data_IF_041486343904
#
_entry.id   IF_041486343904
#
_cell.length_a   1.000
_cell.length_b   1.000
_cell.length_c   1.000
_cell.angle_alpha   90.00
_cell.angle_beta   90.00
_cell.angle_gamma   90.00
#
_symmetry.space_group_name_H-M   'P 1'
#
loop_
_entity.id
_entity.type
_entity.pdbx_description
1 polymer ?
#
# COMPACT_ATOMS: atom_id res chain seq x y z
N UNK A 1 -25.27 4.79 4.60
CA UNK A 1 -24.33 5.64 5.63
C UNK A 1 -23.29 6.40 4.75
N UNK A 2 -23.12 7.62 5.40
CA UNK A 2 -22.08 8.58 4.46
C UNK A 2 -21.17 7.59 3.86
N UNK A 3 -20.56 8.02 2.41
CA UNK A 3 -19.45 6.78 1.84
C UNK A 3 -18.51 7.77 1.92
N UNK A 4 -17.23 7.37 2.65
CA UNK A 4 -16.06 8.01 3.25
C UNK A 4 -15.20 8.01 1.40
N UNK A 5 -14.22 9.28 1.11
CA UNK A 5 -13.58 8.90 0.09
C UNK A 5 -12.41 8.07 0.19
N UNK A 6 -12.43 6.86 -0.64
CA UNK A 6 -10.72 6.27 -0.68
C UNK A 6 -9.65 7.09 -1.66
N UNK A 7 -8.52 7.81 -0.58
CA UNK A 7 -7.70 8.22 -0.93
C UNK A 7 -6.63 8.19 -1.67
N UNK A 8 -5.68 7.71 -2.61
CA UNK A 8 -4.61 6.93 -3.10
C UNK A 8 -3.70 8.39 -3.11
N UNK A 9 -2.05 8.18 -2.79
CA UNK A 9 -1.08 8.74 -2.75
C UNK A 9 0.20 8.31 -3.96
N UNK A 10 -0.05 8.89 -5.01
CA UNK A 10 0.92 8.40 -6.15
C UNK A 10 2.03 9.15 -6.20
N UNK A 11 2.97 8.48 -7.20
CA UNK A 11 4.30 8.78 -7.38
C UNK A 11 5.61 8.13 -7.12
N UNK A 12 6.60 8.96 -7.80
CA UNK A 12 7.64 8.44 -7.99
C UNK A 12 8.23 8.07 -6.69
N UNK A 13 9.58 6.90 -6.20
CA UNK A 13 10.75 6.34 -5.25
C UNK A 13 10.70 8.06 -4.79
N UNK A 14 11.09 7.99 -3.23
CA UNK A 14 11.33 9.55 -2.44
C UNK A 14 10.80 10.53 -3.04
N UNK A 15 9.08 10.79 -3.44
CA UNK A 15 9.04 11.63 -3.53
C UNK A 15 8.40 12.19 -2.29
N UNK A 16 8.32 11.92 -1.47
CA UNK A 16 7.52 12.11 -0.12
C UNK A 16 6.34 11.79 0.05
N UNK A 17 5.75 10.72 -0.32
CA UNK A 17 4.59 9.68 -0.16
C UNK A 17 3.91 9.39 0.98
N UNK A 18 4.99 9.06 1.41
CA UNK A 18 4.71 8.19 3.41
C UNK A 18 4.56 9.33 4.31
N UNK A 19 5.22 10.21 4.19
CA UNK A 19 5.38 11.68 4.54
C UNK A 19 3.71 12.71 4.46
N UNK A 20 3.53 12.61 3.80
CA UNK A 20 2.52 13.10 3.46
C UNK A 20 1.06 12.62 3.47
N UNK A 21 1.04 11.12 3.35
CA UNK A 21 0.20 10.41 4.15
C UNK A 21 0.05 10.41 5.59
N UNK A 22 0.99 10.55 6.48
CA UNK A 22 1.27 10.56 7.89
C UNK A 22 0.40 11.87 7.82
N UNK A 23 1.35 13.07 7.30
CA UNK A 23 0.20 14.60 7.55
C UNK A 23 -0.70 14.86 7.50
N UNK A 24 -1.56 14.15 6.47
CA UNK A 24 -3.16 13.79 6.21
C UNK A 24 -3.95 13.16 7.32
N UNK A 25 -3.09 11.98 7.09
CA UNK A 25 -3.85 11.41 8.99
C UNK A 25 -3.54 11.86 9.87
N UNK A 26 -2.52 12.55 10.51
CA UNK A 26 -2.51 13.27 12.11
C UNK A 26 -3.63 14.34 12.00
N UNK A 27 -3.91 15.07 10.30
CA UNK A 27 -4.85 16.68 10.17
C UNK A 27 -5.86 16.14 10.73
N UNK A 28 -6.43 14.19 10.34
CA UNK A 28 -7.82 14.22 9.81
C UNK A 28 -8.59 13.20 11.53
N UNK A 29 -7.09 13.01 11.99
CA UNK A 29 -7.28 12.44 13.18
C UNK A 29 -7.49 13.41 14.70
N UNK A 30 -6.91 14.48 14.18
CA UNK A 30 -7.23 15.55 15.43
C UNK A 30 -7.94 16.26 15.14
N UNK A 31 -8.63 16.34 13.57
CA UNK A 31 -10.45 16.95 13.58
C UNK A 31 -11.82 15.87 14.43
N UNK A 32 -11.10 14.66 14.93
CA UNK A 32 -11.74 13.67 14.95
C UNK A 32 -12.53 13.07 13.59
N UNK A 33 -12.06 12.34 12.46
CA UNK A 33 -12.64 12.44 11.35
C UNK A 33 -11.75 10.89 11.48
N UNK A 34 -12.77 9.86 11.71
CA UNK A 34 -12.12 7.94 12.10
C UNK A 34 -11.77 8.21 10.28
N UNK A 35 -10.53 7.28 10.09
CA UNK A 35 -9.64 7.21 9.14
C UNK A 35 -9.34 5.76 9.44
N UNK A 36 -8.40 4.97 8.12
CA UNK A 36 -8.03 3.70 8.20
C UNK A 36 -6.46 4.03 7.33
N UNK A 37 -5.24 3.94 7.91
CA UNK A 37 -4.38 3.93 6.68
C UNK A 37 -3.84 2.39 6.22
N UNK A 38 -3.09 2.46 5.20
CA UNK A 38 -2.88 1.57 4.34
C UNK A 38 -1.72 1.12 3.22
N UNK A 39 -1.47 0.32 3.27
CA UNK A 39 -0.51 0.43 1.63
C UNK A 39 -0.28 -0.62 0.92
N UNK A 40 0.01 -0.48 -0.33
CA UNK A 40 0.40 -1.08 -1.13
C UNK A 40 1.68 -1.35 -2.06
N UNK A 41 2.47 -2.57 -2.12
CA UNK A 41 1.62 -3.86 -2.01
C UNK A 41 2.03 -4.23 -0.56
N UNK A 42 1.48 -4.77 0.80
CA UNK A 42 1.18 -4.59 1.61
C UNK A 42 -0.24 -4.20 2.32
N UNK A 43 -0.40 -3.91 4.12
CA UNK A 43 -1.67 -3.66 4.54
C UNK A 43 -2.22 -4.89 5.34
N UNK A 44 -1.53 -6.30 4.91
CA UNK A 44 -2.18 -7.07 6.00
C UNK A 44 -0.91 -7.88 5.88
N UNK A 45 -1.25 -8.63 6.94
CA UNK A 45 -0.03 -10.10 7.05
C UNK A 45 -0.10 -11.06 5.78
N UNK A 46 -0.55 -11.41 4.75
CA UNK A 46 -0.81 -11.92 3.38
C UNK A 46 -0.08 -10.47 2.61
N UNK A 47 -0.12 -9.53 2.55
CA UNK A 47 0.18 -8.93 1.87
C UNK A 47 1.13 -8.16 2.20
N UNK A 48 2.14 -8.10 3.46
CA UNK A 48 3.49 -7.97 3.79
C UNK A 48 4.26 -8.97 3.42
N UNK A 49 3.83 -10.51 2.99
CA UNK A 49 4.53 -11.39 2.88
C UNK A 49 5.10 -11.43 1.23
N UNK A 50 3.96 -10.57 0.38
CA UNK A 50 4.09 -10.61 -0.98
C UNK A 50 4.66 -9.36 -1.08
N UNK A 51 4.68 -8.43 -0.72
CA UNK A 51 5.62 -7.25 -0.43
C UNK A 51 6.95 -7.72 -0.36
N UNK A 52 7.40 -8.57 0.47
CA UNK A 52 8.77 -9.34 0.77
C UNK A 52 9.47 -9.76 -0.37
N UNK A 53 8.21 -10.70 -0.88
CA UNK A 53 8.55 -11.46 -2.21
C UNK A 53 9.51 -10.63 -3.39
N UNK A 54 7.96 -9.35 -3.69
CA UNK A 54 8.51 -7.84 -4.82
C UNK A 54 10.21 -7.59 -4.33
N UNK A 55 10.05 -7.35 -3.43
CA UNK A 55 11.04 -6.16 -2.79
C UNK A 55 12.08 -6.97 -2.61
N UNK A 56 12.60 -7.88 -1.90
CA UNK A 56 14.20 -8.24 -0.98
C UNK A 56 14.26 -9.82 -1.48
N UNK A 57 13.55 -10.75 -2.29
CA UNK A 57 13.77 -12.01 -2.72
C UNK A 57 15.07 -11.73 -3.59
N UNK A 58 15.84 -13.14 -2.92
CA UNK A 58 16.89 -12.98 -3.96
C UNK A 58 17.15 -13.54 -5.51
N UNK A 59 16.30 -14.59 -5.45
CA UNK A 59 15.41 -14.56 -6.84
C UNK A 59 14.52 -13.85 -7.72
N UNK A 60 14.03 -12.37 -7.34
CA UNK A 60 12.93 -11.36 -7.93
C UNK A 60 13.77 -11.40 -9.08
N UNK A 61 15.06 -11.15 -9.60
CA UNK A 61 15.56 -10.92 -10.35
C UNK A 61 15.19 -11.72 -11.73
N UNK A 62 14.99 -12.82 -11.59
CA UNK A 62 14.40 -14.07 -12.42
C UNK A 62 12.64 -13.77 -12.60
N UNK A 63 11.92 -12.79 -12.43
CA UNK A 63 10.82 -12.84 -11.48
C UNK A 63 10.07 -12.28 -13.22
N UNK A 64 8.89 -13.25 -13.92
CA UNK A 64 8.64 -12.43 -14.92
C UNK A 64 7.72 -11.22 -14.77
N UNK A 65 7.52 -10.44 -15.11
CA UNK A 65 6.56 -9.08 -15.28
C UNK A 65 5.19 -9.39 -15.15
N UNK A 66 4.50 -11.01 -15.63
CA UNK A 66 3.32 -11.52 -15.74
C UNK A 66 3.24 -12.34 -13.95
N UNK A 67 4.39 -12.82 -13.28
CA UNK A 67 4.50 -12.78 -12.12
C UNK A 67 4.59 -11.85 -11.10
N UNK A 68 5.52 -11.38 -11.50
CA UNK A 68 5.41 -9.87 -10.70
C UNK A 68 4.16 -8.90 -10.75
N UNK A 69 3.06 -8.72 -11.76
CA UNK A 69 1.87 -8.11 -11.81
C UNK A 69 0.90 -8.91 -10.93
N UNK A 70 0.94 -10.40 -11.61
CA UNK A 70 -0.33 -11.32 -9.90
C UNK A 70 -0.07 -11.33 -8.79
N UNK A 71 1.38 -10.95 -8.47
CA UNK A 71 1.62 -10.49 -7.11
C UNK A 71 1.24 -9.81 -6.43
N UNK A 72 1.47 -8.26 -7.40
CA UNK A 72 1.07 -7.40 -6.90
C UNK A 72 -0.69 -7.08 -6.94
N UNK A 73 -1.36 -7.61 -7.52
CA UNK A 73 -2.89 -7.92 -7.88
C UNK A 73 -3.06 -8.69 -6.05
N UNK A 74 -2.49 -10.28 -6.43
CA UNK A 74 -3.05 -10.57 -5.20
C UNK A 74 -2.61 -10.03 -3.86
N UNK A 75 -1.74 -8.91 -3.77
CA UNK A 75 -1.29 -8.10 -2.47
C UNK A 75 -2.60 -7.04 -2.06
N UNK A 76 -3.14 -6.54 -3.49
CA UNK A 76 -4.18 -5.66 -3.39
C UNK A 76 -5.70 -6.63 -3.00
N UNK A 77 -5.91 -7.77 -3.49
CA UNK A 77 -6.80 -8.54 -3.02
C UNK A 77 -7.18 -8.32 -1.41
N UNK A 78 -6.29 -8.86 -0.65
CA UNK A 78 -6.47 -8.88 0.70
C UNK A 78 -6.97 -7.60 1.23
N UNK A 79 -7.06 -6.14 0.86
CA UNK A 79 -6.89 -5.83 1.41
C UNK A 79 -8.65 -5.30 1.18
N UNK A 80 -9.50 -5.75 2.37
CA UNK A 80 -10.94 -5.70 2.58
C UNK A 80 -11.06 -4.90 3.55
#
# INVERSE_FOLDING_TARGET
MPRRPFITFEGSEGCGKSTQVQRLAARLERNGVPLLVTREPGGTAIGETIRELLQFAPHGVGMTAKTELLLFEASRSQLV
#
